data_IF_178573069265
#
_entry.id   IF_178573069265
#
_cell.length_a   1.000
_cell.length_b   1.000
_cell.length_c   1.000
_cell.angle_alpha   90.00
_cell.angle_beta   90.00
_cell.angle_gamma   90.00
#
_symmetry.space_group_name_H-M   'P 1'
#
loop_
_entity.id
_entity.type
_entity.pdbx_description
1 polymer ?
#
# COMPACT_ATOMS: atom_id res chain seq x y z
N UNK A 1 0.07 7.08 21.83
CA UNK A 1 -1.36 6.31 21.01
C UNK A 1 -0.91 6.35 19.82
N UNK A 2 -0.38 7.56 18.83
CA UNK A 2 -0.23 7.78 17.58
C UNK A 2 1.07 6.66 17.42
N UNK A 3 2.12 7.51 17.63
CA UNK A 3 3.27 6.75 17.77
C UNK A 3 3.18 5.07 18.26
N UNK A 4 2.68 4.55 18.83
CA UNK A 4 2.61 3.16 19.69
C UNK A 4 1.75 2.64 18.40
N UNK A 5 0.74 2.80 18.09
CA UNK A 5 -0.09 2.70 16.70
C UNK A 5 0.78 2.31 15.76
N UNK A 6 1.76 3.28 15.43
CA UNK A 6 2.83 3.20 14.00
C UNK A 6 3.70 2.44 14.24
N UNK A 7 4.12 2.14 15.83
CA UNK A 7 5.39 1.10 15.83
C UNK A 7 4.28 -0.19 15.95
N UNK A 8 3.64 -0.34 16.79
CA UNK A 8 2.92 -1.85 16.94
C UNK A 8 2.55 -1.84 15.23
N UNK A 9 1.92 -1.24 14.30
CA UNK A 9 2.26 -1.60 12.66
C UNK A 9 3.18 -2.20 12.10
N UNK A 10 4.79 -1.34 12.53
CA UNK A 10 5.93 -1.46 11.92
C UNK A 10 6.44 -2.91 12.74
N UNK A 11 6.02 -3.92 13.65
CA UNK A 11 6.26 -4.54 13.94
C UNK A 11 5.37 -5.95 13.22
N UNK A 12 4.68 -5.85 13.22
CA UNK A 12 3.68 -6.33 12.41
C UNK A 12 4.71 -6.87 10.95
N UNK A 13 4.17 -5.48 10.13
CA UNK A 13 5.10 -5.84 8.58
C UNK A 13 6.56 -6.20 8.97
N UNK A 14 7.38 -6.18 10.09
CA UNK A 14 8.77 -6.78 10.41
C UNK A 14 8.18 -8.56 10.19
N UNK A 15 7.57 -8.39 10.99
CA UNK A 15 7.00 -9.71 11.42
C UNK A 15 6.09 -10.54 10.08
N UNK A 16 5.39 -10.02 9.69
CA UNK A 16 4.90 -10.56 8.38
C UNK A 16 6.14 -10.68 6.89
N UNK A 17 6.89 -9.83 7.22
CA UNK A 17 7.97 -9.80 6.17
C UNK A 17 8.75 -10.98 6.60
N UNK A 18 9.10 -11.06 7.89
CA UNK A 18 10.01 -12.54 7.70
C UNK A 18 9.20 -13.47 7.36
N UNK A 19 8.32 -14.25 7.72
CA UNK A 19 7.58 -15.38 7.11
C UNK A 19 6.18 -14.91 7.11
N UNK A 20 5.56 -14.36 5.57
CA UNK A 20 5.13 -14.46 5.24
C UNK A 20 3.60 -15.40 5.07
N UNK A 21 2.74 -15.45 6.16
CA UNK A 21 1.66 -16.32 6.68
C UNK A 21 0.36 -15.66 6.79
N UNK A 22 -1.07 -16.06 6.04
CA UNK A 22 -2.29 -15.64 6.33
C UNK A 22 -1.91 -14.10 5.86
N UNK A 23 -2.76 -13.18 6.31
CA UNK A 23 -2.73 -11.77 5.76
C UNK A 23 -2.62 -10.67 6.69
N UNK A 24 -1.99 -9.95 6.49
CA UNK A 24 -1.96 -8.44 7.09
C UNK A 24 -2.58 -6.95 6.83
N UNK A 25 -3.79 -6.64 7.37
CA UNK A 25 -4.39 -5.26 7.05
C UNK A 25 -3.92 -4.16 7.73
N UNK A 26 -3.64 -3.67 6.60
CA UNK A 26 -2.86 -2.20 7.25
C UNK A 26 -4.28 -0.98 7.34
N UNK A 27 -4.89 -0.38 8.35
CA UNK A 27 -6.17 0.69 8.29
C UNK A 27 -5.63 1.48 8.18
N UNK A 28 -6.26 3.04 8.38
CA UNK A 28 -5.75 4.76 8.93
C UNK A 28 -5.65 5.78 7.68
N UNK A 29 -5.87 6.44 8.13
CA UNK A 29 -5.85 7.67 7.51
C UNK A 29 -4.73 7.68 6.15
N UNK A 30 -4.90 8.74 5.23
CA UNK A 30 -3.87 8.95 4.14
C UNK A 30 -2.85 9.65 4.70
N UNK A 31 -1.63 9.32 4.03
CA UNK A 31 0.02 9.70 4.84
C UNK A 31 0.11 9.19 6.03
N UNK A 32 -0.16 8.12 6.68
CA UNK A 32 -0.16 7.32 8.06
C UNK A 32 0.91 6.59 8.16
N UNK A 33 1.67 6.13 6.91
CA UNK A 33 2.82 5.34 6.48
C UNK A 33 1.99 3.71 5.89
N UNK A 34 1.19 3.43 5.82
CA UNK A 34 0.66 1.99 4.93
C UNK A 34 1.34 1.76 3.78
N UNK A 35 1.32 2.75 2.84
CA UNK A 35 2.08 2.31 1.38
C UNK A 35 3.51 1.71 1.61
N UNK A 36 4.30 2.76 2.65
CA UNK A 36 5.81 2.51 3.09
C UNK A 36 5.73 1.11 3.58
N UNK A 37 5.24 1.15 4.42
CA UNK A 37 5.21 -0.29 5.39
C UNK A 37 4.65 -1.26 4.33
N UNK A 38 3.82 -1.50 3.66
CA UNK A 38 3.44 -2.65 2.02
C UNK A 38 4.76 -2.53 1.39
N UNK A 39 5.52 -1.52 0.76
CA UNK A 39 6.78 -1.43 0.41
C UNK A 39 7.86 -1.75 1.03
N UNK A 40 7.87 -2.00 2.03
CA UNK A 40 9.25 -2.70 2.78
C UNK A 40 9.14 -3.98 2.34
N UNK A 41 7.83 -4.61 3.00
CA UNK A 41 7.40 -5.68 2.69
C UNK A 41 7.72 -6.22 1.96
N UNK A 42 7.56 -5.83 0.24
CA UNK A 42 7.76 -6.11 -0.97
C UNK A 42 9.23 -6.33 -0.89
N UNK A 43 10.06 -4.95 -0.48
CA UNK A 43 11.99 -4.91 -0.85
C UNK A 43 12.39 -6.06 -0.10
N UNK A 44 11.55 -6.40 1.22
CA UNK A 44 12.56 -7.53 2.37
C UNK A 44 11.50 -8.96 1.41
N UNK A 45 10.75 -8.85 0.92
CA UNK A 45 10.61 -10.34 0.42
C UNK A 45 11.21 -10.86 -0.46
N UNK A 46 11.72 -9.32 -2.04
CA UNK A 46 12.33 -9.77 -3.15
C UNK A 46 14.17 -10.27 -2.61
N UNK A 47 14.50 -9.49 -1.29
CA UNK A 47 15.98 -9.31 -0.69
C UNK A 47 16.12 -11.12 -0.97
N UNK A 48 14.88 -11.56 -0.30
CA UNK A 48 14.85 -13.40 0.06
C UNK A 48 14.71 -13.73 -1.01
N UNK A 49 14.43 -13.59 -2.19
CA UNK A 49 14.36 -13.70 -3.50
C UNK A 49 13.00 -14.74 -3.31
N UNK A 50 11.84 -14.25 -2.96
CA UNK A 50 10.62 -14.48 -2.42
C UNK A 50 10.09 -13.79 -3.86
N UNK A 51 9.04 -14.30 -4.62
CA UNK A 51 8.17 -13.78 -5.62
C UNK A 51 6.81 -12.91 -4.78
N UNK A 52 7.22 -11.49 -5.13
CA UNK A 52 5.74 -10.48 -4.61
C UNK A 52 5.36 -9.85 -5.96
N UNK A 53 3.83 -10.02 -5.98
CA UNK A 53 3.43 -8.98 -6.81
C UNK A 53 2.65 -8.14 -6.10
N UNK A 54 2.99 -6.70 -6.39
CA UNK A 54 2.88 -5.29 -5.37
C UNK A 54 1.83 -4.78 -6.63
N UNK A 55 0.92 -4.50 -5.99
CA UNK A 55 -0.12 -3.43 -7.04
C UNK A 55 -0.94 -2.44 -6.42
N UNK A 56 -1.24 -1.47 -6.86
CA UNK A 56 -2.21 -0.20 -6.72
C UNK A 56 -3.71 -0.53 -7.31
N UNK A 57 -4.46 -0.77 -6.49
CA UNK A 57 -6.07 -1.08 -6.69
C UNK A 57 -6.52 -1.09 -7.93
N UNK A 58 -6.47 0.53 -7.79
CA UNK A 58 -7.11 1.05 -8.96
C UNK A 58 -6.70 0.93 -10.57
N UNK A 59 -5.34 0.86 -10.21
CA UNK A 59 -4.63 1.08 -11.55
C UNK A 59 -4.62 -0.63 -12.12
N UNK A 60 -4.50 -1.29 -10.55
CA UNK A 60 -4.70 -3.13 -11.13
C UNK A 60 -6.11 -3.34 -11.66
N UNK A 61 -7.23 -2.76 -11.40
CA UNK A 61 -8.45 -3.00 -12.25
C UNK A 61 -8.40 -2.45 -13.76
N UNK A 62 -7.95 -1.27 -13.77
CA UNK A 62 -7.93 -0.41 -15.33
C UNK A 62 -6.57 -1.42 -16.07
N UNK A 63 -5.69 -2.02 -15.36
CA UNK A 63 -4.85 -2.75 -16.19
C UNK A 63 -5.13 -3.94 -17.03
N UNK A 64 -6.18 -5.01 -15.64
CA UNK A 64 -7.37 -5.94 -16.16
C UNK A 64 -8.00 -5.62 -17.05
N UNK A 65 -8.52 -4.20 -17.06
CA UNK A 65 -10.01 -3.76 -18.21
C UNK A 65 -9.23 -4.26 -19.42
N UNK A 66 -7.60 -3.38 -19.62
CA UNK A 66 -6.98 -3.17 -20.51
C UNK A 66 -6.70 -4.39 -21.17
N UNK A 67 -6.49 -5.44 -20.90
CA UNK A 67 -5.80 -7.07 -21.01
C UNK A 67 -7.15 -7.55 -22.05
N UNK A 68 -8.40 -7.43 -21.98
CA UNK A 68 -8.94 -7.27 -23.06
C UNK A 68 -9.15 -7.11 -24.48
N UNK A 69 -8.28 -6.02 -24.75
CA UNK A 69 -8.31 -6.08 -25.77
C UNK A 69 -7.15 -6.70 -26.62
N UNK A 70 -7.35 -7.02 -27.82
CA UNK A 70 -6.65 -8.62 -28.77
C UNK A 70 -4.99 -7.91 -29.11
N UNK A 71 -4.76 -7.07 -28.78
CA UNK A 71 -3.59 -6.06 -28.84
C UNK A 71 -2.61 -6.17 -27.58
N UNK A 72 -3.07 -6.83 -26.21
CA UNK A 72 -2.53 -6.56 -25.34
C UNK A 72 -1.51 -7.90 -25.11
N UNK A 73 -0.14 -7.49 -24.72
CA UNK A 73 1.16 -8.58 -24.53
C UNK A 73 0.64 -9.50 -23.57
N UNK A 74 -0.23 -9.47 -22.52
CA UNK A 74 -0.68 -10.50 -21.52
C UNK A 74 -1.89 -10.85 -21.90
N UNK A 75 -2.80 -12.43 -21.50
CA UNK A 75 -3.95 -12.34 -21.46
C UNK A 75 -4.46 -11.99 -20.53
N UNK A 76 -6.02 -11.53 -20.17
CA UNK A 76 -6.50 -11.92 -19.20
C UNK A 76 -6.24 -12.68 -18.22
N UNK A 77 -6.73 -13.60 -18.75
CA UNK A 77 -6.85 -15.06 -18.15
C UNK A 77 -5.61 -15.21 -17.18
N UNK A 78 -4.12 -15.10 -17.97
CA UNK A 78 -2.72 -15.06 -17.54
C UNK A 78 -2.50 -14.03 -16.25
N UNK A 79 -3.24 -12.90 -16.29
CA UNK A 79 -2.50 -11.85 -15.42
C UNK A 79 -3.53 -11.85 -14.15
N UNK A 80 -4.77 -12.82 -14.88
CA UNK A 80 -6.22 -13.13 -13.29
C UNK A 80 -5.38 -14.10 -12.65
N UNK A 81 -4.76 -14.81 -13.00
CA UNK A 81 -4.31 -16.13 -12.53
C UNK A 81 -3.05 -15.81 -11.56
N UNK A 82 -2.16 -15.14 -12.27
CA UNK A 82 -1.09 -14.71 -11.36
C UNK A 82 -1.52 -13.79 -10.13
N UNK A 83 -2.57 -13.10 -10.21
CA UNK A 83 -2.86 -12.06 -8.95
C UNK A 83 -2.99 -13.58 -8.10
N UNK A 84 -4.62 -14.26 -8.35
CA UNK A 84 -5.01 -15.31 -7.18
C UNK A 84 -3.74 -16.19 -7.11
N UNK A 85 -2.97 -16.63 -8.08
CA UNK A 85 -1.62 -17.49 -6.91
C UNK A 85 -0.34 -16.89 -6.69
N UNK A 86 -0.70 -15.55 -6.73
CA UNK A 86 1.03 -15.02 -6.32
C UNK A 86 1.54 -15.19 -4.91
N UNK A 87 2.65 -15.79 -4.96
CA UNK A 87 3.19 -16.36 -3.46
C UNK A 87 3.01 -15.17 -2.26
N UNK A 88 3.06 -13.70 -2.86
CA UNK A 88 2.95 -12.97 -2.17
C UNK A 88 2.14 -11.73 -2.93
N UNK A 89 0.64 -11.21 -2.54
CA UNK A 89 0.00 -10.26 -3.18
C UNK A 89 0.15 -9.34 -2.07
N UNK A 90 0.14 -8.15 -2.76
CA UNK A 90 -0.23 -6.59 -2.00
C UNK A 90 -0.63 -6.06 -2.89
N UNK A 91 -2.18 -5.69 -2.45
CA UNK A 91 -3.20 -4.42 -2.73
C UNK A 91 -3.08 -3.37 -2.08
N UNK A 92 -2.21 -2.28 -2.16
CA UNK A 92 -2.29 -1.27 -1.96
C UNK A 92 -3.27 -0.41 -2.50
N UNK A 93 -3.86 0.63 -1.47
CA UNK A 93 -5.20 1.36 -1.50
C UNK A 93 -6.45 0.96 -1.98
N UNK A 94 -6.85 -0.38 -1.31
CA UNK A 94 -7.96 -1.20 -1.56
C UNK A 94 -9.16 0.11 -1.28
N UNK A 95 -10.34 0.29 -1.60
CA UNK A 95 -11.52 1.34 -1.22
C UNK A 95 -11.03 2.38 -2.41
N UNK A 96 -10.20 2.99 -3.22
CA UNK A 96 -9.69 4.04 -3.93
C UNK A 96 -9.97 3.48 -5.11
N UNK A 97 -10.70 2.70 -5.64
CA UNK A 97 -11.06 1.97 -6.60
C UNK A 97 -12.70 2.58 -7.28
N UNK A 98 -12.62 2.89 -8.25
CA UNK A 98 -14.15 3.46 -8.63
C UNK A 98 -14.75 1.89 -8.62
N UNK A 99 -16.19 2.12 -7.70
CA UNK A 99 -17.19 0.77 -7.22
C UNK A 99 -18.14 0.86 -8.76
N UNK A 100 -17.70 -0.16 -9.24
CA UNK A 100 -18.43 -1.08 -10.51
C UNK A 100 -18.75 -2.05 -10.02
N UNK A 101 -19.89 -2.85 -10.62
CA UNK A 101 -20.00 -3.90 -10.37
C UNK A 101 -19.02 -5.31 -11.13
N UNK A 102 -18.44 -4.85 -11.89
CA UNK A 102 -17.19 -5.59 -12.50
C UNK A 102 -15.91 -5.37 -11.81
N UNK A 103 -15.68 -4.24 -11.13
CA UNK A 103 -14.82 -3.96 -10.28
C UNK A 103 -14.33 -5.01 -8.96
N UNK A 104 -15.78 -5.02 -8.28
CA UNK A 104 -16.18 -5.65 -7.27
C UNK A 104 -16.32 -7.16 -7.70
N UNK A 105 -16.84 -7.40 -8.58
CA UNK A 105 -16.62 -8.85 -8.76
C UNK A 105 -15.27 -9.71 -8.86
N UNK A 106 -14.61 -8.62 -9.36
CA UNK A 106 -12.86 -9.06 -10.06
C UNK A 106 -12.41 -9.14 -8.05
N UNK A 107 -12.25 -7.88 -7.24
CA UNK A 107 -11.58 -8.46 -6.15
C UNK A 107 -12.27 -9.11 -5.62
N UNK A 108 -13.58 -9.42 -5.48
CA UNK A 108 -14.45 -10.53 -4.96
C UNK A 108 -13.46 -11.86 -5.50
N UNK A 109 -13.41 -12.17 -6.44
CA UNK A 109 -13.06 -13.46 -6.43
C UNK A 109 -10.98 -13.57 -6.42
N UNK A 110 -10.60 -12.21 -6.29
CA UNK A 110 -9.29 -12.53 -5.99
C UNK A 110 -9.04 -12.62 -4.22
N UNK A 111 -10.28 -11.90 -4.00
CA UNK A 111 -10.01 -11.79 -2.13
C UNK A 111 -10.37 -13.45 -1.42
N UNK A 112 -11.47 -13.81 -2.03
CA UNK A 112 -11.89 -15.03 -1.97
C UNK A 112 -10.85 -16.38 -2.00
N UNK A 113 -10.69 -16.35 -3.35
CA UNK A 113 -9.72 -17.29 -3.71
C UNK A 113 -8.29 -17.32 -2.77
N UNK A 114 -7.86 -16.33 -2.66
CA UNK A 114 -6.84 -16.51 -1.96
C UNK A 114 -7.12 -16.71 -0.23
N UNK A 115 -8.37 -16.21 0.50
CA UNK A 115 -8.76 -16.32 1.57
C UNK A 115 -8.65 -17.53 1.68
N UNK A 116 -9.08 -18.37 0.76
CA UNK A 116 -9.49 -20.05 0.87
C UNK A 116 -8.42 -20.49 1.34
N UNK A 117 -7.49 -20.26 0.11
CA UNK A 117 -6.24 -21.17 -0.70
C UNK A 117 -5.01 -20.61 1.04
N UNK A 118 -5.28 -19.50 1.84
CA UNK A 118 -4.73 -19.15 2.80
C UNK A 118 -3.43 -18.71 2.20
N UNK A 119 -3.19 -17.72 1.31
CA UNK A 119 -2.15 -17.24 0.65
C UNK A 119 -1.67 -16.04 1.27
N UNK A 120 -0.28 -15.98 1.63
CA UNK A 120 -0.13 -14.57 1.78
C UNK A 120 -0.55 -13.76 1.13
N UNK A 121 -1.13 -12.22 2.14
CA UNK A 121 -1.98 -11.25 1.72
C UNK A 121 -1.85 -9.89 2.40
N UNK A 122 -1.02 -9.18 1.63
CA UNK A 122 -0.91 -7.65 2.59
C UNK A 122 -2.15 -6.90 1.53
N UNK A 123 -2.86 -5.90 2.48
CA UNK A 123 -3.84 -5.26 1.94
C UNK A 123 -3.74 -3.76 3.20
N UNK A 124 -3.47 -2.78 1.90
CA UNK A 124 -3.62 -1.30 3.00
C UNK A 124 -5.12 -0.62 2.11
N UNK A 125 -5.53 -0.16 3.66
CA UNK A 125 -7.09 0.69 3.00
C UNK A 125 -7.04 1.86 3.97
N UNK A 126 -7.68 3.30 3.56
CA UNK A 126 -7.77 4.31 4.51
C UNK A 126 -9.51 4.18 5.28
N UNK A 127 -10.42 2.35 4.75
CA UNK A 127 -11.46 2.33 4.98
C UNK A 127 -11.46 1.77 6.71
N UNK A 128 -12.34 2.42 7.21
CA UNK A 128 -12.55 1.51 9.08
C UNK A 128 -13.48 -0.09 8.58
N UNK A 129 -13.24 -0.75 9.49
CA UNK A 129 -13.67 -1.84 9.54
C UNK A 129 -15.18 -1.99 8.75
N UNK A 130 -16.04 -0.90 9.62
CA UNK A 130 -17.40 -0.18 9.57
C UNK A 130 -17.72 0.29 8.28
N UNK A 131 -16.88 0.55 7.67
CA UNK A 131 -16.84 1.38 6.06
C UNK A 131 -16.70 0.31 5.35
N UNK A 132 -15.69 -0.77 5.55
CA UNK A 132 -15.64 -1.65 4.76
C UNK A 132 -16.51 -2.73 4.56
N UNK A 133 -17.24 -3.33 5.84
CA UNK A 133 -18.93 -3.91 5.97
C UNK A 133 -19.92 -3.14 5.38
N UNK A 134 -20.12 -1.79 5.12
CA UNK A 134 -21.19 -0.66 4.40
C UNK A 134 -20.48 -1.06 3.07
N UNK A 135 -19.98 -0.45 2.74
CA UNK A 135 -18.97 -0.15 1.40
C UNK A 135 -18.84 -1.50 0.31
N UNK A 136 -18.29 -2.41 0.97
CA UNK A 136 -17.96 -3.58 0.35
C UNK A 136 -17.69 -4.88 0.93
N UNK A 137 -19.32 -5.21 1.15
CA UNK A 137 -20.02 -6.35 2.37
C UNK A 137 -19.66 -7.60 1.94
N UNK A 138 -19.38 -8.20 0.01
CA UNK A 138 -18.80 -9.41 -0.56
C UNK A 138 -17.85 -9.79 0.31
N UNK A 139 -16.69 -9.03 0.57
CA UNK A 139 -15.30 -8.93 1.23
C UNK A 139 -15.10 -8.56 2.98
N UNK A 140 -16.51 -8.21 2.79
CA UNK A 140 -15.78 -7.56 4.65
C UNK A 140 -15.69 -8.91 5.16
N UNK A 141 -16.26 -9.57 5.14
CA UNK A 141 -16.17 -11.12 6.43
C UNK A 141 -14.92 -11.88 6.65
N UNK A 142 -14.38 -11.69 5.33
CA UNK A 142 -12.49 -12.01 4.93
C UNK A 142 -11.63 -11.35 5.34
N UNK A 143 -12.04 -10.25 4.94
CA UNK A 143 -10.59 -8.69 5.75
C UNK A 143 -10.82 -8.91 6.89
N UNK A 144 -12.23 -9.16 7.54
CA UNK A 144 -11.83 -9.36 9.50
C UNK A 144 -11.82 -10.32 10.01
N UNK A 145 -11.84 -11.75 9.25
CA UNK A 145 -11.41 -12.57 9.90
C UNK A 145 -9.97 -12.53 10.64
N UNK A 146 -10.41 -13.07 11.94
CA UNK A 146 -8.82 -12.97 12.72
C UNK A 146 -8.15 -14.16 12.44
N UNK A 147 -8.98 -15.11 12.36
CA UNK A 147 -8.49 -16.63 11.85
C UNK A 147 -7.47 -16.68 10.71
N UNK A 148 -7.35 -15.80 9.81
CA UNK A 148 -6.36 -15.12 8.37
C UNK A 148 -5.74 -13.76 8.83
N UNK A 149 -6.29 -12.80 9.51
CA UNK A 149 -6.17 -11.79 8.91
C UNK A 149 -5.26 -10.76 10.41
N UNK A 150 -3.89 -10.77 10.53
CA UNK A 150 -3.52 -9.57 11.27
C UNK A 150 -3.97 -7.93 10.96
N UNK A 151 -5.18 -7.55 11.58
CA UNK A 151 -5.44 -6.36 11.54
C UNK A 151 -4.82 -4.83 12.65
N UNK A 152 -4.16 -5.01 11.73
CA UNK A 152 -3.38 -3.14 12.21
C UNK A 152 -3.70 -1.59 11.93
N UNK A 153 -4.34 -0.94 12.80
CA UNK A 153 -5.02 0.09 12.79
C UNK A 153 -3.87 1.24 12.80
N UNK A 154 -3.61 2.41 12.00
CA UNK A 154 -2.08 3.17 12.60
C UNK A 154 -3.44 4.54 12.45
N UNK A 155 -2.74 5.00 13.84
CA UNK A 155 -3.97 5.98 14.60
C UNK A 155 -2.95 7.54 14.09
N UNK A 156 -1.61 7.03 13.74
CA UNK A 156 -0.70 8.37 13.69
C UNK A 156 -0.95 9.41 12.09
N UNK A 157 -1.19 10.63 12.58
CA UNK A 157 -1.49 11.80 11.63
C UNK A 157 -0.96 11.66 10.40
N UNK A 158 -1.14 12.53 9.11
CA UNK A 158 -0.24 12.59 8.27
C UNK A 158 0.91 12.98 8.20
N UNK A 159 2.02 11.89 7.86
CA UNK A 159 3.53 12.48 8.09
C UNK A 159 3.97 13.72 7.46
N UNK A 160 3.31 14.10 5.83
CA UNK A 160 3.46 15.03 4.87
C UNK A 160 3.52 16.51 5.16
N UNK A 161 2.08 16.52 6.08
CA UNK A 161 1.62 17.89 6.67
C UNK A 161 2.71 18.26 7.67
N UNK A 162 2.58 17.50 9.16
CA UNK A 162 4.04 17.31 10.10
C UNK A 162 5.48 17.64 9.24
N UNK A 163 6.02 17.04 8.26
CA UNK A 163 7.13 17.43 7.94
C UNK A 163 6.96 18.78 6.81
N UNK A 164 5.72 19.75 6.21
CA UNK A 164 5.35 20.77 5.91
C UNK A 164 5.67 21.90 7.16
N UNK A 165 4.99 20.86 8.34
CA UNK A 165 5.25 22.11 9.42
C UNK A 165 6.31 22.04 10.13
N UNK A 166 7.05 21.54 10.20
CA UNK A 166 8.58 21.24 10.21
C UNK A 166 9.81 22.30 9.20
N UNK A 167 9.13 22.38 8.19
CA UNK A 167 9.91 22.86 6.92
C UNK A 167 9.58 24.51 7.05
N UNK A 168 8.42 24.86 7.70
CA UNK A 168 7.90 26.06 7.71
C UNK A 168 8.33 26.37 8.92
N UNK A 169 8.45 26.04 9.59
CA UNK A 169 9.13 26.52 11.34
C UNK A 169 10.45 26.72 11.34
N UNK A 170 11.24 26.31 10.27
CA UNK A 170 12.92 26.47 10.00
C UNK A 170 13.19 27.85 9.42
N UNK A 171 13.79 28.74 10.32
CA UNK A 171 14.23 29.84 10.25
C UNK A 171 15.03 30.40 8.73
N UNK A 172 15.09 31.27 7.55
CA UNK A 172 15.77 31.51 6.10
C UNK A 172 17.16 31.23 6.80
N UNK A 173 17.83 30.17 5.84
CA UNK A 173 18.97 29.81 5.59
C UNK A 173 19.85 31.47 5.04
N UNK A 174 20.28 31.74 6.28
CA UNK A 174 21.37 33.35 5.74
C UNK A 174 21.83 33.42 4.54
N UNK A 175 21.77 33.76 3.22
CA UNK A 175 21.93 34.19 1.91
C UNK A 175 23.29 34.68 2.32
N UNK A 176 24.56 33.54 2.34
CA UNK A 176 26.12 34.25 2.19
C UNK A 176 26.28 35.23 1.18
N UNK A 177 25.92 36.46 1.46
CA UNK A 177 26.45 37.45 0.48
C UNK A 177 27.61 36.67 -0.60
N UNK A 178 27.59 36.84 -1.63
CA UNK A 178 28.79 37.10 -2.24
C UNK A 178 29.32 37.84 -2.18
N UNK A 179 30.84 37.75 -1.55
CA UNK A 179 31.48 39.30 -1.84
C UNK A 179 32.12 39.06 -2.87
N UNK A 180 31.70 40.79 -3.55
CA UNK A 180 32.41 40.96 -5.09
C UNK A 180 33.74 40.88 -5.03
N UNK A 181 34.43 40.19 -5.46
CA UNK A 181 35.90 40.30 -6.12
C UNK A 181 35.71 41.45 -6.69
N UNK A 182 36.50 42.31 -5.98
CA UNK A 182 37.35 43.61 -6.47
C UNK A 182 38.37 43.13 -7.88
N UNK A 183 37.84 43.49 -9.08
CA UNK A 183 38.80 43.16 -9.93
C UNK A 183 40.27 44.41 -9.91
N UNK A 184 41.42 43.92 -9.61
CA UNK A 184 42.83 44.57 -9.54
C UNK A 184 42.68 45.52 -11.18
N UNK A 185 42.62 46.51 -10.79
CA UNK A 185 43.29 47.74 -11.91
C UNK A 185 44.07 47.71 -12.02
N UNK A 186 45.04 47.35 -13.34
CA UNK A 186 46.29 47.62 -13.77
C UNK A 186 46.86 48.92 -14.36
N UNK A 187 47.66 49.47 -13.39
CA UNK A 187 48.76 50.62 -14.47
C UNK A 187 49.69 50.08 -14.93
#
# INVERSE_FOLDING_TARGET
KDQESLQQAKQAAETFAADPEGWLLLTGPSGCGKTHLAAAIAGKSLDRDRPVFYTFVPSLLDHLRSTFSPDSPIGYDELFEQLKTAPLLILDDLGAESSTPWAEDKLYQIIVHRHEARLPTVITTVLSTEEIEQSKPRIASRLVDSMVVDWEPITAPNYRDQRRERQSARPPVPRFQRRDRATPTRN
#
